data_IF_546207698072
#
_entry.id   IF_546207698072
#
_cell.length_a   1.000
_cell.length_b   1.000
_cell.length_c   1.000
_cell.angle_alpha   90.00
_cell.angle_beta   90.00
_cell.angle_gamma   90.00
#
_symmetry.space_group_name_H-M   'P 1'
#
loop_
_entity.id
_entity.type
_entity.pdbx_description
1 polymer ?
#
# COMPACT_ATOMS: atom_id res chain seq x y z
N UNK A 1 -21.49 -32.93 9.23
CA UNK A 1 -19.71 -33.04 8.90
C UNK A 1 -19.00 -31.71 8.37
N UNK A 2 -18.35 -31.38 9.11
CA UNK A 2 -18.13 -29.76 8.98
C UNK A 2 -16.42 -30.24 8.04
N UNK A 3 -16.49 -30.15 7.09
CA UNK A 3 -15.13 -29.67 6.24
C UNK A 3 -14.28 -28.67 6.76
N UNK A 4 -13.50 -28.74 7.79
CA UNK A 4 -12.29 -28.18 8.17
C UNK A 4 -11.35 -28.41 6.98
N UNK A 5 -11.62 -27.45 5.49
CA UNK A 5 -10.50 -27.09 4.80
C UNK A 5 -9.38 -26.23 5.55
N UNK A 6 -8.17 -27.24 6.16
CA UNK A 6 -7.35 -26.63 6.55
C UNK A 6 -6.26 -26.02 5.05
N UNK A 7 -6.51 -24.62 4.59
CA UNK A 7 -6.69 -23.97 3.96
C UNK A 7 -5.09 -23.57 4.10
N UNK A 8 -3.82 -24.69 3.68
CA UNK A 8 -2.46 -24.30 4.08
C UNK A 8 -2.36 -23.00 2.68
N UNK A 9 -2.62 -21.40 3.01
CA UNK A 9 -2.72 -20.66 2.35
C UNK A 9 -1.26 -20.33 1.84
N UNK A 10 -0.75 -20.48 0.95
CA UNK A 10 0.78 -20.34 0.88
C UNK A 10 1.19 -18.66 1.26
N UNK A 11 2.11 -18.71 2.12
CA UNK A 11 2.76 -17.62 2.70
C UNK A 11 4.64 -17.55 1.92
N UNK A 12 4.50 -16.29 1.33
CA UNK A 12 6.14 -16.02 0.85
C UNK A 12 6.39 -14.65 1.61
N UNK A 13 7.84 -15.01 1.95
CA UNK A 13 8.63 -14.24 2.18
C UNK A 13 9.23 -13.57 1.60
N UNK A 14 9.62 -12.68 1.07
CA UNK A 14 10.93 -11.59 0.21
C UNK A 14 11.44 -10.87 1.08
N UNK A 15 12.78 -10.53 1.15
CA UNK A 15 13.82 -10.35 1.67
C UNK A 15 15.07 -10.07 1.52
N UNK A 16 15.00 -8.77 1.77
CA UNK A 16 17.04 -8.06 1.20
C UNK A 16 17.31 -7.97 -0.64
N UNK A 17 16.06 -8.30 -1.27
CA UNK A 17 15.87 -8.30 -2.41
C UNK A 17 15.34 -6.85 -3.23
N UNK A 18 16.09 -6.12 -4.37
CA UNK A 18 16.04 -4.98 -5.09
C UNK A 18 15.05 -5.79 -6.32
N UNK A 19 14.59 -5.07 -6.64
CA UNK A 19 13.20 -5.17 -7.74
C UNK A 19 13.52 -3.54 -8.96
N UNK A 20 13.26 -3.79 -9.89
CA UNK A 20 13.52 -2.26 -10.82
C UNK A 20 12.24 -2.88 -11.69
N UNK A 21 11.35 -2.17 -12.21
CA UNK A 21 10.36 -2.02 -13.37
C UNK A 21 10.97 -0.95 -14.63
N UNK A 22 11.08 -1.98 -15.57
CA UNK A 22 11.62 -0.83 -16.99
C UNK A 22 10.21 -0.80 -18.03
N UNK A 23 9.17 -1.47 -18.04
CA UNK A 23 8.18 -1.65 -18.67
C UNK A 23 7.57 -0.61 -18.99
N UNK A 24 6.47 0.00 -19.33
CA UNK A 24 5.17 0.69 -19.89
C UNK A 24 3.75 0.51 -18.81
N UNK A 25 3.71 -0.91 -18.46
CA UNK A 25 3.05 -1.53 -17.85
C UNK A 25 3.55 -2.86 -17.03
N UNK A 26 2.43 -2.82 -16.01
CA UNK A 26 3.07 -3.89 -14.70
C UNK A 26 2.84 -3.89 -13.74
N UNK A 27 2.44 -4.24 -12.84
CA UNK A 27 3.07 -4.18 -10.96
C UNK A 27 4.31 -4.90 -10.57
N UNK A 28 5.22 -4.79 -10.34
CA UNK A 28 6.44 -5.34 -9.30
C UNK A 28 6.26 -6.30 -8.54
N UNK A 29 5.19 -6.45 -7.40
CA UNK A 29 4.66 -7.47 -6.57
C UNK A 29 3.03 -6.89 -6.71
N UNK A 30 2.18 -8.29 -6.95
CA UNK A 30 1.16 -8.21 -6.73
C UNK A 30 0.81 -9.37 -5.93
N UNK A 31 0.10 -9.41 -4.72
CA UNK A 31 -0.13 -10.43 -3.92
C UNK A 31 -1.37 -10.34 -3.72
N UNK A 32 -2.19 -11.21 -4.51
CA UNK A 32 -3.46 -11.44 -4.05
C UNK A 32 -4.17 -12.74 -3.77
N UNK A 33 -3.05 -13.74 -2.82
CA UNK A 33 -3.87 -15.18 -2.65
C UNK A 33 -2.48 -15.41 -1.63
N UNK A 34 -3.23 -15.77 -0.30
CA UNK A 34 -2.28 -16.09 0.52
C UNK A 34 -2.49 -15.75 1.93
N UNK A 35 -2.07 -15.69 3.06
CA UNK A 35 -2.09 -15.49 4.37
C UNK A 35 -0.58 -15.21 5.17
N UNK A 36 -0.45 -14.26 5.37
CA UNK A 36 1.32 -13.92 6.75
C UNK A 36 2.30 -13.78 5.81
N UNK A 37 1.93 -12.89 4.50
CA UNK A 37 3.22 -12.71 3.48
C UNK A 37 4.22 -11.56 4.06
N UNK A 38 5.59 -11.66 4.30
CA UNK A 38 6.39 -10.71 4.33
C UNK A 38 7.25 -10.29 3.31
N UNK A 39 7.16 -8.75 2.93
CA UNK A 39 8.51 -8.08 2.55
C UNK A 39 9.12 -7.37 3.30
N UNK A 40 10.24 -7.65 3.36
CA UNK A 40 11.01 -7.00 4.15
C UNK A 40 12.56 -6.72 3.79
N UNK A 41 12.75 -5.42 3.80
CA UNK A 41 14.38 -4.83 3.64
C UNK A 41 14.85 -5.13 2.39
N UNK A 42 13.11 -4.53 1.33
CA UNK A 42 13.49 -4.83 -0.05
C UNK A 42 13.53 -3.28 -0.85
N UNK A 43 13.86 -3.06 -1.94
CA UNK A 43 13.83 -2.09 -2.92
C UNK A 43 12.64 -2.03 -3.94
N UNK A 44 12.27 -1.29 -4.29
CA UNK A 44 11.25 -1.30 -5.14
C UNK A 44 11.15 0.17 -6.16
N UNK A 45 11.47 0.14 -7.49
CA UNK A 45 11.69 1.11 -7.97
C UNK A 45 10.74 0.79 -9.51
N UNK A 46 10.13 1.77 -9.97
CA UNK A 46 10.07 2.21 -11.29
C UNK A 46 10.36 3.27 -12.13
N UNK A 47 9.81 3.56 -13.07
CA UNK A 47 10.18 4.76 -14.17
C UNK A 47 9.26 4.99 -14.99
N UNK A 48 9.43 6.53 -14.73
CA UNK A 48 8.15 7.25 -15.60
C UNK A 48 7.58 6.51 -17.02
N UNK A 49 6.27 6.66 -17.22
CA UNK A 49 5.33 6.14 -18.16
C UNK A 49 4.92 4.99 -17.88
N UNK A 50 5.11 4.22 -16.22
CA UNK A 50 4.33 3.06 -16.10
C UNK A 50 3.36 3.31 -14.90
N UNK A 51 2.01 3.66 -15.58
CA UNK A 51 1.12 4.50 -14.86
C UNK A 51 0.37 2.98 -13.59
N UNK A 52 1.06 2.06 -13.95
CA UNK A 52 0.79 0.77 -12.89
C UNK A 52 1.33 0.77 -11.38
N UNK A 53 0.70 0.58 -10.58
CA UNK A 53 0.84 0.43 -9.12
C UNK A 53 2.54 -0.04 -8.69
N UNK A 54 3.08 -0.13 -7.75
CA UNK A 54 4.30 -0.80 -7.73
C UNK A 54 3.90 -2.14 -6.93
N UNK A 55 3.51 -1.93 -5.50
CA UNK A 55 3.56 -2.96 -5.12
C UNK A 55 1.52 -2.77 -4.61
N UNK A 56 1.04 -3.98 -5.25
CA UNK A 56 -0.28 -4.18 -4.68
C UNK A 56 -1.06 -5.63 -3.87
N UNK A 57 -1.63 -5.39 -2.70
CA UNK A 57 -2.18 -6.85 -2.07
C UNK A 57 -3.55 -6.24 -1.93
N UNK A 58 -4.00 -7.61 -1.83
CA UNK A 58 -5.60 -8.04 -1.68
C UNK A 58 -5.68 -9.13 -0.85
N UNK A 59 -4.73 -9.28 0.21
CA UNK A 59 -4.46 -10.69 0.87
C UNK A 59 -4.86 -9.49 1.95
N UNK A 60 -4.46 -10.80 3.24
CA UNK A 60 -4.69 -10.27 4.67
C UNK A 60 -3.44 -10.83 5.48
N UNK A 61 -2.85 -10.15 6.18
CA UNK A 61 -1.82 -10.38 6.87
C UNK A 61 -0.70 -10.44 6.49
N UNK A 62 -0.65 -8.67 5.72
CA UNK A 62 0.62 -9.08 4.84
C UNK A 62 1.35 -7.86 5.50
N UNK A 63 2.57 -7.87 5.95
CA UNK A 63 3.75 -7.26 6.61
C UNK A 63 4.96 -6.31 5.47
N UNK A 64 4.72 -5.13 5.56
CA UNK A 64 5.74 -4.67 4.58
C UNK A 64 6.79 -3.91 5.51
N UNK A 65 7.72 -4.27 5.59
CA UNK A 65 8.95 -3.79 7.11
C UNK A 65 10.33 -3.06 6.41
N UNK A 66 10.82 -1.91 6.54
CA UNK A 66 12.23 -1.86 6.50
C UNK A 66 11.97 -1.80 4.83
N UNK A 67 11.17 -1.51 3.88
CA UNK A 67 11.28 -1.37 2.42
C UNK A 67 11.28 0.16 2.03
N UNK A 68 12.09 -0.21 1.03
CA UNK A 68 12.11 1.44 0.01
C UNK A 68 11.36 1.33 -1.05
N UNK A 69 10.72 2.42 -1.18
CA UNK A 69 10.23 2.30 -2.56
C UNK A 69 10.70 4.02 -2.88
N UNK A 70 11.32 3.98 -4.31
CA UNK A 70 11.16 4.91 -5.65
C UNK A 70 10.29 5.11 -6.54
N UNK A 71 9.53 5.52 -6.31
CA UNK A 71 8.21 5.75 -7.15
C UNK A 71 8.32 6.77 -8.28
N UNK A 72 8.68 7.24 -9.55
CA UNK A 72 9.02 7.51 -10.56
C UNK A 72 8.33 8.14 -11.50
N UNK A 73 6.68 7.58 -11.26
CA UNK A 73 5.64 7.78 -11.94
C UNK A 73 4.74 9.03 -11.21
N UNK A 74 4.37 9.87 -11.89
CA UNK A 74 3.62 10.95 -10.74
C UNK A 74 1.81 10.43 -10.84
N UNK A 75 1.59 9.64 -11.55
CA UNK A 75 0.42 9.18 -11.08
C UNK A 75 0.05 8.00 -11.01
N UNK A 76 1.11 7.34 -10.61
CA UNK A 76 0.87 5.49 -9.72
C UNK A 76 1.32 5.91 -8.48
N UNK A 77 0.80 4.72 -7.57
CA UNK A 77 0.81 4.52 -5.98
C UNK A 77 2.09 3.64 -6.34
N UNK A 78 3.14 4.02 -4.74
CA UNK A 78 4.04 2.98 -4.88
C UNK A 78 3.32 1.83 -3.83
N UNK A 79 2.21 1.74 -3.21
CA UNK A 79 1.75 0.76 -2.62
C UNK A 79 -0.12 0.78 -2.55
N UNK A 80 -0.41 0.13 -3.04
CA UNK A 80 -1.90 -0.06 -2.65
C UNK A 80 -2.51 -1.03 -2.33
N UNK A 81 -3.34 -0.94 -1.04
CA UNK A 81 -4.10 -2.01 0.16
C UNK A 81 -5.44 -1.95 -1.04
N UNK A 82 -5.80 -3.13 -1.24
CA UNK A 82 -7.32 -3.17 -1.87
C UNK A 82 -7.68 -4.61 -1.47
N UNK A 83 -9.13 -5.04 -1.85
CA UNK A 83 -9.77 -6.15 -1.73
C UNK A 83 -10.18 -6.70 -3.12
N UNK A 84 -10.11 -7.70 -3.80
CA UNK A 84 -10.47 -8.10 -4.75
C UNK A 84 -11.75 -9.44 -4.47
N UNK A 85 -12.97 -8.84 -5.26
CA UNK A 85 -14.14 -9.85 -5.04
C UNK A 85 -14.35 -10.22 -3.84
N UNK A 86 -14.72 -11.66 -3.44
CA UNK A 86 -15.07 -11.67 -2.08
C UNK A 86 -14.09 -11.90 -0.65
N UNK A 87 -13.24 -11.91 -1.50
CA UNK A 87 -11.66 -11.48 -0.79
C UNK A 87 -11.53 -10.76 0.06
N UNK A 88 -11.52 -10.98 1.71
CA UNK A 88 -10.98 -9.96 3.16
C UNK A 88 -9.58 -9.73 3.05
N UNK A 89 -9.30 -8.34 2.84
CA UNK A 89 -8.05 -7.63 3.41
C UNK A 89 -8.03 -7.34 5.07
N UNK A 90 -7.55 -7.77 5.87
CA UNK A 90 -7.76 -7.65 7.02
C UNK A 90 -6.37 -7.61 7.69
N UNK A 91 -6.13 -7.21 8.81
CA UNK A 91 -4.56 -7.16 9.59
C UNK A 91 -3.21 -6.89 9.11
N UNK A 92 -3.45 -6.21 8.08
CA UNK A 92 -1.62 -6.09 6.99
C UNK A 92 -1.17 -5.16 8.03
N UNK A 93 0.38 -4.90 7.91
CA UNK A 93 1.20 -3.76 8.33
C UNK A 93 2.05 -3.16 7.82
N UNK A 94 2.14 -1.59 7.37
CA UNK A 94 3.10 -0.98 6.49
C UNK A 94 4.49 -0.46 8.01
N UNK A 95 5.26 -0.98 8.15
CA UNK A 95 6.22 -0.80 9.16
C UNK A 95 7.71 -0.18 8.34
N UNK A 96 8.24 1.17 8.97
CA UNK A 96 9.92 1.65 9.02
C UNK A 96 10.22 1.79 7.34
N UNK A 97 9.14 1.73 6.23
CA UNK A 97 9.25 1.77 5.04
C UNK A 97 9.25 3.77 4.94
N UNK A 98 10.43 3.54 3.47
CA UNK A 98 10.31 4.93 2.90
C UNK A 98 10.28 5.10 1.89
N UNK A 99 9.36 5.81 1.33
CA UNK A 99 8.27 6.31 0.15
C UNK A 99 9.22 7.67 -0.71
N UNK A 100 9.74 7.83 -1.51
CA UNK A 100 10.73 8.62 -2.70
C UNK A 100 9.89 8.96 -3.58
N UNK A 101 10.85 9.92 -4.72
CA UNK A 101 9.96 10.51 -6.11
C UNK A 101 9.38 10.97 -6.05
N UNK A 102 8.75 11.01 -7.35
CA UNK A 102 7.56 11.95 -7.92
C UNK A 102 6.41 11.70 -7.91
N UNK A 103 6.25 10.23 -7.82
CA UNK A 103 5.09 9.61 -7.56
C UNK A 103 4.31 9.67 -6.55
N UNK A 104 3.08 8.76 -5.84
CA UNK A 104 2.35 8.95 -5.19
C UNK A 104 2.60 7.97 -4.16
N UNK A 105 2.05 8.14 -2.77
CA UNK A 105 2.35 7.26 -1.91
C UNK A 105 1.81 5.80 -1.51
N UNK A 106 1.07 6.20 -0.59
CA UNK A 106 0.05 4.58 -0.27
C UNK A 106 -1.85 5.02 -0.81
N UNK A 107 -2.16 4.23 -1.13
CA UNK A 107 -3.54 4.22 -1.87
C UNK A 107 -4.49 2.91 -0.67
N UNK A 108 -5.64 3.27 -0.33
CA UNK A 108 -5.79 2.15 0.57
C UNK A 108 -7.56 2.21 0.13
N UNK A 109 -7.89 1.56 -0.98
CA UNK A 109 -9.25 2.09 -1.58
C UNK A 109 -10.10 0.06 -1.87
N UNK A 110 -10.97 -0.02 -1.98
CA UNK A 110 -11.97 -0.94 -3.25
C UNK A 110 -12.84 -0.59 -3.92
N UNK A 111 -13.18 -1.34 -4.84
CA UNK A 111 -14.08 -1.35 -5.67
C UNK A 111 -15.65 -1.85 -5.03
N UNK A 112 -15.39 -2.63 -4.25
CA UNK A 112 -16.62 -3.60 -3.18
C UNK A 112 -16.84 -3.06 -2.24
N UNK A 113 -18.17 -2.02 -2.26
CA UNK A 113 -18.10 -1.20 -0.91
C UNK A 113 -18.47 -2.31 0.54
N UNK A 114 -19.22 -3.58 0.24
CA UNK A 114 -19.47 -4.22 1.31
C UNK A 114 -17.94 -5.49 1.63
N UNK A 115 -16.84 -5.35 1.01
CA UNK A 115 -15.65 -5.64 0.94
C UNK A 115 -14.60 -4.39 1.52
N UNK A 116 -14.60 -3.92 2.42
CA UNK A 116 -13.78 -3.07 2.72
C UNK A 116 -12.40 -3.37 3.53
N UNK A 117 -11.43 -3.25 2.96
CA UNK A 117 -10.07 -3.29 4.01
C UNK A 117 -10.28 -3.08 5.39
N UNK A 118 -9.71 -3.55 6.31
CA UNK A 118 -10.01 -3.87 7.86
C UNK A 118 -8.10 -3.62 8.39
N UNK A 119 -8.18 -3.13 9.53
CA UNK A 119 -7.21 -3.56 10.89
C UNK A 119 -5.64 -3.00 9.90
N UNK A 120 -5.56 -2.53 9.04
CA UNK A 120 -4.41 -1.66 8.87
C UNK A 120 -3.56 -1.14 9.66
N UNK A 121 -2.62 -1.46 9.64
CA UNK A 121 -1.19 -0.71 10.95
C UNK A 121 -0.32 -0.26 9.69
N UNK A 122 -0.24 1.56 9.74
CA UNK A 122 1.05 2.27 9.09
C UNK A 122 1.45 3.21 9.69
N UNK A 123 2.61 2.68 9.98
CA UNK A 123 3.34 3.23 11.53
C UNK A 123 5.19 2.76 11.22
N UNK A 124 5.55 4.37 11.54
CA UNK A 124 7.31 4.97 11.36
C UNK A 124 7.52 4.56 10.18
N UNK A 125 6.76 4.93 8.88
CA UNK A 125 7.48 5.20 7.71
C UNK A 125 7.15 6.75 7.18
N UNK A 126 8.49 6.68 6.25
CA UNK A 126 8.88 8.31 5.87
C UNK A 126 8.40 8.49 4.29
N UNK A 127 7.01 9.08 4.22
CA UNK A 127 7.05 9.39 2.97
C UNK A 127 7.44 10.80 2.65
N UNK A 128 8.11 10.56 1.55
CA UNK A 128 9.28 11.83 1.55
C UNK A 128 9.05 12.01 -0.23
N UNK A 129 7.90 11.53 -0.88
CA UNK A 129 7.70 11.59 -2.31
C UNK A 129 6.82 13.00 -2.70
N UNK A 130 7.21 13.48 -3.59
CA UNK A 130 6.97 15.41 -4.28
C UNK A 130 5.52 15.01 -4.84
N UNK A 131 4.90 13.81 -4.99
CA UNK A 131 3.72 13.69 -5.92
C UNK A 131 2.58 14.37 -5.10
N UNK A 132 1.55 14.72 -5.55
CA UNK A 132 0.49 15.28 -5.61
C UNK A 132 -0.36 14.32 -3.87
N UNK A 133 0.46 13.31 -3.77
CA UNK A 133 -0.49 12.35 -2.80
C UNK A 133 0.60 11.72 -1.78
N UNK A 134 0.44 11.53 -0.40
CA UNK A 134 1.08 11.05 0.02
C UNK A 134 0.56 9.38 0.47
N UNK A 135 -0.43 10.04 1.29
CA UNK A 135 -1.50 8.64 1.55
C UNK A 135 -3.05 8.92 1.39
N UNK A 136 -3.56 8.17 0.99
CA UNK A 136 -4.75 8.65 0.11
C UNK A 136 -5.65 7.34 0.52
N UNK A 137 -7.02 7.64 1.73
CA UNK A 137 -7.64 6.69 2.23
C UNK A 137 -9.05 6.88 1.93
N UNK A 138 -9.70 5.99 0.56
CA UNK A 138 -10.90 6.67 -0.39
C UNK A 138 -12.10 5.24 1.18
N UNK A 139 -11.75 4.16 0.97
CA UNK A 139 -12.41 3.16 1.88
C UNK A 139 -11.84 2.13 2.54
N UNK A 140 -12.29 2.14 4.01
CA UNK A 140 -11.44 1.12 4.65
C UNK A 140 -12.11 1.51 5.92
N UNK A 141 -12.46 0.30 6.72
CA UNK A 141 -13.17 0.53 7.86
C UNK A 141 -12.42 0.87 9.35
N UNK A 142 -11.07 0.22 9.19
CA UNK A 142 -10.25 0.59 10.35
C UNK A 142 -8.97 1.25 9.82
N UNK A 143 -7.95 2.17 10.05
CA UNK A 143 -6.52 2.38 9.63
C UNK A 143 -5.98 2.51 10.81
N UNK A 144 -4.98 2.36 11.50
CA UNK A 144 -4.17 3.21 12.16
C UNK A 144 -2.94 3.95 11.65
N UNK A 145 -3.34 5.35 11.44
CA UNK A 145 -1.15 5.91 10.90
C UNK A 145 -1.06 6.55 12.14
N UNK A 146 0.43 6.15 12.80
CA UNK A 146 0.83 6.97 13.98
C UNK A 146 2.50 6.57 13.38
N UNK A 147 2.95 7.66 13.99
CA UNK A 147 4.71 7.51 13.82
C UNK A 147 5.23 8.27 12.80
N UNK A 148 4.59 8.40 11.66
CA UNK A 148 4.67 8.32 10.19
C UNK A 148 5.31 10.01 10.01
N UNK A 149 6.66 10.40 9.37
CA UNK A 149 7.08 11.43 9.18
C UNK A 149 6.36 11.93 7.60
N UNK A 150 5.77 12.61 7.52
CA UNK A 150 5.43 13.24 6.03
C UNK A 150 5.84 14.52 5.67
N UNK A 151 6.31 13.84 4.50
CA UNK A 151 6.89 15.99 4.05
C UNK A 151 6.07 16.39 3.92
N UNK A 152 6.28 17.86 3.90
CA UNK A 152 5.03 19.08 3.59
C UNK A 152 6.00 19.77 2.15
N UNK A 153 4.97 19.88 1.48
CA UNK A 153 5.36 20.79 -0.19
C UNK A 153 5.37 21.95 0.81
N UNK A 154 6.72 22.04 0.15
CA UNK A 154 7.37 23.85 0.30
C UNK A 154 6.58 25.19 0.13
N UNK A 155 5.53 25.00 -0.73
CA UNK A 155 4.44 26.24 -1.56
C UNK A 155 2.75 26.18 -0.22
N UNK A 156 3.10 25.55 0.81
CA UNK A 156 1.85 25.90 1.46
C UNK A 156 2.39 26.22 2.47
N UNK A 157 1.96 27.99 3.15
CA UNK A 157 1.77 27.99 4.17
C UNK A 157 0.61 28.10 4.76
N UNK A 158 -0.03 27.09 5.53
CA UNK A 158 -1.40 26.67 6.27
C UNK A 158 -2.16 25.63 5.43
N UNK A 159 -1.95 24.31 6.27
CA UNK A 159 -3.07 23.64 5.90
C UNK A 159 -2.43 21.65 6.50
N UNK A 160 -3.13 21.48 7.33
CA UNK A 160 -3.27 19.59 7.77
C UNK A 160 -2.93 19.36 7.23
N UNK A 161 -2.26 18.06 7.63
CA UNK A 161 -2.26 16.69 7.34
C UNK A 161 -3.15 16.29 6.41
N UNK A 162 -3.18 16.39 4.77
CA UNK A 162 -3.76 16.06 3.28
C UNK A 162 -3.72 14.73 4.24
N UNK A 163 -4.01 13.69 4.92
CA UNK A 163 -4.88 12.73 4.91
C UNK A 163 -6.30 12.81 3.88
N UNK A 164 -5.87 12.32 2.55
CA UNK A 164 -7.25 12.72 2.14
C UNK A 164 -8.77 11.83 2.27
N UNK A 165 -8.91 11.83 3.84
CA UNK A 165 -10.56 10.83 4.01
C UNK A 165 -11.41 11.21 2.85
N UNK A 166 -11.80 10.40 1.64
CA UNK A 166 -12.89 9.87 0.98
C UNK A 166 -13.47 9.12 1.25
N UNK A 167 -13.79 9.32 2.63
CA UNK A 167 -15.21 8.62 3.40
C UNK A 167 -16.69 8.48 2.80
N UNK A 168 -17.01 8.54 1.89
CA UNK A 168 -18.35 8.74 1.66
C UNK A 168 -19.28 8.37 2.64
N UNK A 169 -20.15 8.78 2.97
CA UNK A 169 -21.18 8.69 4.21
C UNK A 169 -21.96 7.16 4.22
N UNK A 170 -21.78 6.51 5.13
CA UNK A 170 -22.56 5.49 5.26
C UNK A 170 -24.02 5.77 4.97
N UNK A 171 -24.84 5.27 4.34
CA UNK A 171 -26.24 4.67 4.14
C UNK A 171 -26.15 3.03 4.18
#
# INVERSE_FOLDING_TARGET
>A
MNMVESVAKSQITISEISFKHEGKKGVILYLEEGLGHVISHCGLTNKEGNKDDMLMFACSYVDILNTSFSNNEPESYAIRCTTIGKKLNINSNIFDSRIFGPGKGLIIDTKHPANRPEGLKVSRNMFLNIGKEQITLKTILHVDISKCWIRRPAHQFCSILRIIVCAEPLF
#
